data_IF_238821586726
#
_entry.id   IF_238821586726
#
_cell.length_a   1.000
_cell.length_b   1.000
_cell.length_c   1.000
_cell.angle_alpha   90.00
_cell.angle_beta   90.00
_cell.angle_gamma   90.00
#
_symmetry.space_group_name_H-M   'P 1'
#
loop_
_entity.id
_entity.type
_entity.pdbx_description
1 polymer ?
#
# COMPACT_ATOMS: atom_id res chain seq x y z
N UNK A 1 54.75 -52.54 9.03
CA UNK A 1 53.55 -52.13 8.11
C UNK A 1 52.48 -51.47 9.06
N UNK A 2 52.34 -49.79 8.22
CA UNK A 2 51.27 -48.98 8.95
C UNK A 2 50.50 -49.16 8.05
N UNK A 3 49.10 -48.94 8.43
CA UNK A 3 48.45 -49.11 6.73
C UNK A 3 47.92 -47.23 6.62
N UNK A 4 47.76 -46.67 5.56
CA UNK A 4 47.74 -45.26 5.05
C UNK A 4 46.40 -45.57 5.10
N UNK A 5 45.64 -44.62 5.72
CA UNK A 5 44.17 -44.06 6.38
C UNK A 5 44.07 -43.03 4.88
N UNK A 6 43.49 -43.79 4.32
CA UNK A 6 43.42 -42.63 2.55
C UNK A 6 41.67 -42.19 3.30
N UNK A 7 42.05 -40.48 3.19
CA UNK A 7 41.29 -39.41 3.61
C UNK A 7 40.04 -39.28 2.21
N UNK A 8 39.04 -39.56 2.27
CA UNK A 8 38.08 -39.27 1.59
C UNK A 8 37.40 -38.12 1.18
N UNK A 9 38.18 -37.36 0.71
CA UNK A 9 37.35 -35.92 0.33
C UNK A 9 35.65 -36.01 -0.38
N UNK A 10 34.77 -35.90 0.78
CA UNK A 10 33.38 -35.73 0.19
C UNK A 10 33.47 -34.32 -0.46
N UNK A 11 33.21 -34.03 -1.53
CA UNK A 11 33.07 -33.27 -2.33
C UNK A 11 31.26 -32.33 -1.89
N UNK A 12 31.05 -32.02 -0.79
CA UNK A 12 29.22 -31.84 -0.81
C UNK A 12 28.91 -30.53 -1.98
N UNK A 13 28.72 -31.01 -3.09
CA UNK A 13 28.04 -30.27 -3.88
C UNK A 13 26.80 -29.72 -3.15
N UNK A 14 27.00 -27.81 -3.14
CA UNK A 14 25.84 -27.21 -2.69
C UNK A 14 25.02 -27.11 -3.91
N UNK A 15 23.82 -28.22 -4.06
CA UNK A 15 23.08 -27.73 -4.83
C UNK A 15 21.74 -26.72 -4.30
N UNK A 16 22.52 -25.32 -5.16
CA UNK A 16 21.78 -23.91 -5.24
C UNK A 16 20.38 -24.30 -5.00
N UNK A 17 19.37 -24.93 -4.64
CA UNK A 17 17.71 -24.82 -4.60
C UNK A 17 17.61 -23.49 -4.48
N UNK A 18 17.49 -22.94 -6.47
CA UNK A 18 16.74 -21.74 -6.90
C UNK A 18 15.21 -21.76 -6.68
N UNK A 19 14.66 -21.87 -5.26
CA UNK A 19 13.47 -21.70 -4.74
C UNK A 19 12.85 -20.40 -4.79
N UNK A 20 13.17 -19.57 -6.17
CA UNK A 20 12.01 -18.40 -6.12
C UNK A 20 11.26 -18.68 -7.11
N UNK A 21 9.94 -19.58 -6.98
CA UNK A 21 8.42 -18.80 -7.96
C UNK A 21 8.43 -17.63 -7.45
N UNK A 22 8.85 -16.79 -8.40
CA UNK A 22 8.11 -15.90 -8.52
C UNK A 22 6.77 -16.01 -9.25
N UNK A 23 5.16 -15.34 -9.23
CA UNK A 23 4.57 -15.86 -10.39
C UNK A 23 4.85 -15.25 -11.79
N UNK A 24 5.28 -15.55 -13.19
CA UNK A 24 5.21 -15.63 -13.77
C UNK A 24 4.64 -14.40 -14.42
N UNK A 25 4.41 -13.11 -14.95
CA UNK A 25 4.20 -11.94 -15.14
C UNK A 25 3.85 -11.65 -16.76
N UNK A 26 3.00 -11.74 -17.60
CA UNK A 26 2.50 -12.02 -18.81
C UNK A 26 2.41 -10.28 -19.26
N UNK A 27 2.99 -9.63 -19.92
CA UNK A 27 2.96 -8.45 -20.41
C UNK A 27 1.02 -8.57 -21.46
N UNK A 28 0.21 -7.46 -21.30
CA UNK A 28 -1.30 -8.09 -22.05
C UNK A 28 -1.72 -7.00 -22.46
N UNK A 29 -0.74 -5.80 -23.02
CA UNK A 29 -1.20 -5.08 -23.02
C UNK A 29 -1.97 -4.61 -24.37
N UNK A 30 -2.28 -5.88 -25.60
CA UNK A 30 -2.85 -5.77 -26.58
C UNK A 30 -4.11 -5.74 -25.95
N UNK A 31 -4.90 -6.49 -24.96
CA UNK A 31 -5.89 -6.94 -24.67
C UNK A 31 -6.58 -5.27 -24.28
N UNK A 32 -5.69 -4.51 -23.94
CA UNK A 32 -6.33 -2.86 -23.29
C UNK A 32 -6.06 -1.33 -24.11
N UNK A 33 -6.07 -1.74 -25.10
CA UNK A 33 -5.52 -1.58 -26.34
C UNK A 33 -6.91 0.16 -26.72
N UNK A 34 -6.59 1.63 -26.55
CA UNK A 34 -5.04 1.88 -27.12
C UNK A 34 -4.28 2.26 -25.70
N UNK A 35 -3.19 2.18 -25.57
CA UNK A 35 -2.76 2.28 -24.18
C UNK A 35 -1.17 2.99 -24.81
N UNK A 36 -0.88 4.43 -24.01
CA UNK A 36 0.34 5.12 -24.09
C UNK A 36 1.41 4.41 -24.01
N UNK A 37 2.38 4.21 -24.34
CA UNK A 37 3.58 3.32 -24.45
C UNK A 37 4.68 3.47 -23.35
N UNK A 38 3.78 4.60 -22.46
CA UNK A 38 4.75 4.89 -21.00
C UNK A 38 3.80 3.69 -19.82
N UNK A 39 2.65 3.03 -20.53
CA UNK A 39 1.41 2.81 -19.44
C UNK A 39 1.67 1.11 -19.93
N UNK A 40 1.70 0.11 -19.37
CA UNK A 40 1.85 -1.64 -19.88
C UNK A 40 1.05 -2.50 -18.28
N UNK A 41 0.32 -2.87 -19.13
CA UNK A 41 -0.87 -4.31 -18.06
C UNK A 41 0.12 -5.23 -17.96
N UNK A 42 0.11 -6.23 -16.91
CA UNK A 42 0.58 -7.54 -16.82
C UNK A 42 -0.20 -8.19 -16.36
N UNK A 43 -0.55 -9.68 -16.45
CA UNK A 43 -1.23 -10.73 -15.91
C UNK A 43 -0.11 -11.86 -15.33
N UNK A 44 -1.05 -12.61 -14.03
CA UNK A 44 -0.65 -13.65 -13.87
C UNK A 44 -1.60 -14.10 -13.34
N UNK A 45 -1.68 -15.99 -14.15
CA UNK A 45 -2.59 -16.68 -13.41
C UNK A 45 -2.04 -18.01 -12.57
N UNK A 46 -0.75 -18.12 -12.33
CA UNK A 46 0.22 -18.92 -11.59
C UNK A 46 -0.44 -19.07 -9.75
N UNK A 47 -0.35 -20.51 -9.96
CA UNK A 47 -0.55 -20.53 -8.32
C UNK A 47 -0.02 -20.25 -7.30
N UNK A 48 -0.68 -19.58 -6.51
CA UNK A 48 0.24 -18.77 -5.35
C UNK A 48 -0.58 -19.83 -3.76
N UNK A 49 1.08 -20.38 -3.51
CA UNK A 49 0.49 -21.42 -1.99
C UNK A 49 -0.35 -22.58 -2.66
N UNK A 50 0.00 -23.12 -4.18
CA UNK A 50 -0.66 -24.22 -4.46
C UNK A 50 -2.36 -23.77 -4.68
N UNK A 51 -2.55 -22.36 -5.02
CA UNK A 51 -3.89 -22.22 -4.99
C UNK A 51 -4.13 -21.13 -6.16
N UNK A 52 -5.67 -21.33 -6.58
CA UNK A 52 -5.72 -20.05 -8.04
C UNK A 52 -5.59 -19.07 -7.07
N UNK A 53 -4.76 -18.04 -8.19
CA UNK A 53 -4.40 -16.60 -8.29
C UNK A 53 -4.29 -16.13 -10.04
N UNK A 54 -5.61 -14.91 -9.58
CA UNK A 54 -5.67 -14.37 -10.87
C UNK A 54 -5.12 -12.72 -10.32
N UNK A 55 -3.74 -12.23 -10.75
CA UNK A 55 -3.50 -11.15 -10.33
C UNK A 55 -3.26 -10.36 -11.66
N UNK A 56 -3.13 -8.73 -11.80
CA UNK A 56 -3.02 -7.94 -12.74
C UNK A 56 -2.16 -6.82 -11.95
N UNK A 57 -1.24 -6.48 -12.72
CA UNK A 57 -0.58 -5.07 -12.46
C UNK A 57 -0.27 -4.28 -13.84
N UNK A 58 -0.24 -2.80 -13.05
CA UNK A 58 -0.37 -1.77 -14.27
C UNK A 58 0.98 -1.22 -14.25
N UNK A 59 2.08 -0.72 -15.01
CA UNK A 59 3.28 -0.13 -14.50
C UNK A 59 2.93 1.19 -15.25
N UNK A 60 3.16 2.05 -14.68
CA UNK A 60 3.07 3.55 -15.60
C UNK A 60 4.52 4.85 -15.05
N UNK A 61 4.82 4.99 -15.95
CA UNK A 61 5.78 5.72 -16.24
C UNK A 61 6.19 7.04 -15.49
N UNK A 62 6.28 7.17 -13.86
CA UNK A 62 6.12 8.70 -13.54
C UNK A 62 7.39 9.63 -14.47
N UNK A 63 7.99 9.51 -15.49
CA UNK A 63 8.58 10.38 -16.41
C UNK A 63 7.43 10.79 -17.21
N UNK A 64 6.43 10.30 -17.84
CA UNK A 64 5.93 10.46 -18.64
C UNK A 64 4.77 12.38 -18.02
N UNK A 65 5.05 13.51 -17.94
CA UNK A 65 4.34 14.22 -18.20
C UNK A 65 2.88 14.13 -18.84
N UNK A 66 2.31 13.27 -19.83
CA UNK A 66 1.33 13.95 -20.50
C UNK A 66 -0.18 12.64 -19.66
N UNK A 67 0.65 12.03 -18.63
CA UNK A 67 -0.37 10.99 -18.13
C UNK A 67 -0.74 12.49 -16.36
N UNK A 68 -2.07 12.29 -16.35
CA UNK A 68 -2.56 13.28 -15.17
C UNK A 68 -2.87 12.02 -13.94
N UNK A 69 -2.21 12.01 -12.75
CA UNK A 69 -2.15 11.28 -11.22
C UNK A 69 -2.72 12.25 -10.51
N UNK A 70 -4.22 11.99 -10.59
CA UNK A 70 -5.46 12.57 -9.36
C UNK A 70 -5.86 11.45 -8.80
N UNK A 71 -6.31 11.69 -7.39
CA UNK A 71 -7.45 11.08 -6.73
C UNK A 71 -8.74 12.13 -6.47
N UNK A 72 -9.62 10.96 -6.37
CA UNK A 72 -10.68 12.21 -5.52
C UNK A 72 -11.34 11.25 -4.28
N UNK A 73 -12.45 12.17 -3.52
CA UNK A 73 -13.08 11.70 -2.32
C UNK A 73 -14.72 11.95 -2.96
N UNK A 74 -15.07 10.97 -2.36
CA UNK A 74 -16.83 11.25 -2.38
C UNK A 74 -17.43 11.84 -1.29
N UNK A 75 -17.03 13.36 -0.91
CA UNK A 75 -17.72 14.01 -0.45
C UNK A 75 -18.91 13.14 0.59
N UNK A 76 -18.63 12.17 1.70
CA UNK A 76 -19.75 11.56 1.85
C UNK A 76 -20.49 10.82 1.80
N UNK A 77 -20.64 10.69 0.14
CA UNK A 77 -20.80 9.28 -0.89
C UNK A 77 -20.32 8.41 -1.29
N UNK A 78 -20.58 7.22 -1.55
CA UNK A 78 -19.67 6.18 -1.90
C UNK A 78 -19.99 5.65 -3.69
N UNK A 79 -19.07 5.86 -4.32
CA UNK A 79 -19.16 5.46 -5.53
C UNK A 79 -18.04 4.57 -6.43
N UNK A 80 -18.46 3.31 -6.92
CA UNK A 80 -17.91 2.50 -7.33
C UNK A 80 -16.65 2.64 -8.37
N UNK A 81 -15.71 1.90 -8.72
CA UNK A 81 -14.63 1.83 -9.62
C UNK A 81 -15.16 2.59 -10.57
N UNK A 82 -16.32 2.38 -11.60
CA UNK A 82 -17.05 1.83 -12.68
C UNK A 82 -17.51 3.63 -12.56
N UNK A 83 -18.13 3.85 -11.31
CA UNK A 83 -18.74 5.30 -11.18
C UNK A 83 -17.70 6.25 -11.36
N UNK A 84 -16.99 6.28 -10.88
CA UNK A 84 -15.33 7.70 -10.74
C UNK A 84 -15.24 7.44 -12.11
N UNK A 85 -14.83 5.96 -12.84
CA UNK A 85 -14.41 6.41 -14.34
C UNK A 85 -15.29 6.81 -15.35
N UNK A 86 -16.43 6.75 -14.84
CA UNK A 86 -18.13 7.84 -16.24
C UNK A 86 -17.70 8.84 -15.49
N UNK A 87 -17.69 9.57 -14.34
CA UNK A 87 -17.66 11.13 -13.74
C UNK A 87 -16.26 11.56 -13.86
N UNK A 88 -15.01 10.98 -14.36
CA UNK A 88 -13.84 11.56 -14.05
C UNK A 88 -13.17 11.80 -15.96
N UNK A 89 -13.79 11.68 -16.74
CA UNK A 89 -13.94 11.26 -18.18
C UNK A 89 -12.96 10.28 -18.64
N UNK A 90 -13.21 9.41 -18.07
CA UNK A 90 -13.75 7.88 -18.35
C UNK A 90 -11.56 8.05 -18.63
N UNK A 91 -11.18 8.11 -17.51
CA UNK A 91 -9.61 8.12 -17.52
C UNK A 91 -8.94 6.63 -17.52
N UNK A 92 -7.73 6.24 -17.92
CA UNK A 92 -7.34 5.09 -18.75
C UNK A 92 -7.09 3.94 -17.31
N UNK A 93 -7.25 4.62 -16.19
CA UNK A 93 -7.07 3.59 -15.26
C UNK A 93 -8.31 4.21 -14.13
N UNK A 94 -8.93 3.64 -13.05
CA UNK A 94 -9.34 3.54 -11.88
C UNK A 94 -8.87 2.39 -10.89
N UNK A 95 -8.15 2.75 -9.47
CA UNK A 95 -8.38 1.78 -8.52
C UNK A 95 -8.70 2.39 -7.38
N UNK A 96 -9.30 1.01 -6.64
CA UNK A 96 -9.60 1.89 -5.25
C UNK A 96 -8.39 1.57 -4.52
N UNK A 97 -8.83 2.79 -3.43
CA UNK A 97 -7.93 3.12 -2.10
C UNK A 97 -8.34 3.63 -0.97
N UNK A 98 -7.54 3.94 -0.34
CA UNK A 98 -8.28 4.02 1.07
C UNK A 98 -9.08 2.91 2.11
N UNK A 99 -9.43 3.14 3.55
CA UNK A 99 -10.54 2.74 4.27
C UNK A 99 -11.37 3.60 4.19
N UNK A 100 -12.41 3.35 4.52
CA UNK A 100 -13.69 4.04 5.03
C UNK A 100 -14.63 3.37 6.01
N UNK A 101 -15.30 3.85 6.89
CA UNK A 101 -16.45 3.73 7.23
C UNK A 101 -17.68 4.03 7.00
N UNK A 102 -18.68 2.72 7.03
CA UNK A 102 -20.23 2.75 6.02
C UNK A 102 -21.24 3.07 7.59
N UNK A 103 -20.83 3.90 8.06
CA UNK A 103 -22.11 4.50 8.53
C UNK A 103 -22.38 5.74 8.06
N UNK A 104 -21.41 6.64 8.19
CA UNK A 104 -20.88 7.90 7.91
C UNK A 104 -20.09 8.04 6.38
N UNK A 105 -19.91 6.93 5.77
CA UNK A 105 -19.13 7.24 4.43
C UNK A 105 -18.12 8.09 4.52
N UNK A 106 -17.07 7.96 5.72
CA UNK A 106 -16.19 8.63 6.10
C UNK A 106 -14.67 8.24 5.79
N UNK A 107 -14.29 9.14 5.01
CA UNK A 107 -12.72 8.59 4.47
C UNK A 107 -11.64 8.60 6.23
N UNK A 108 -11.02 7.29 6.63
CA UNK A 108 -10.28 6.95 7.35
C UNK A 108 -8.72 7.05 7.48
N UNK A 109 -8.37 7.59 6.02
CA UNK A 109 -6.81 7.63 5.35
C UNK A 109 -7.26 9.05 4.85
N UNK A 110 -5.40 9.32 4.65
CA UNK A 110 -5.24 10.79 4.02
C UNK A 110 -5.00 10.40 2.64
N UNK A 111 -6.00 11.77 1.66
CA UNK A 111 -6.44 11.80 0.64
C UNK A 111 -6.03 12.86 0.05
N UNK A 112 -4.87 13.24 -1.03
CA UNK A 112 -4.43 15.02 -1.29
C UNK A 112 -4.40 14.76 -2.88
N UNK A 113 -4.76 16.11 -3.74
CA UNK A 113 -5.31 16.18 -4.55
C UNK A 113 -5.28 17.57 -4.74
N UNK A 114 -3.73 18.03 -6.43
CA UNK A 114 -3.26 19.31 -6.38
C UNK A 114 -2.66 19.90 -5.28
N UNK A 115 -2.24 18.95 -4.43
CA UNK A 115 -0.82 19.70 -3.42
C UNK A 115 -2.25 19.74 -2.16
N UNK A 116 -3.90 19.49 -1.69
CA UNK A 116 -4.44 20.22 -0.96
C UNK A 116 -4.96 18.88 -0.49
N UNK A 117 -4.74 19.02 1.68
CA UNK A 117 -5.73 17.74 1.90
C UNK A 117 -7.39 17.87 1.86
N UNK A 118 -7.83 16.57 1.25
CA UNK A 118 -8.99 16.28 0.93
C UNK A 118 -10.05 15.13 1.72
N UNK A 119 -9.07 14.14 2.58
CA UNK A 119 -9.30 13.66 3.67
C UNK A 119 -7.79 13.67 4.67
N UNK A 120 -8.52 13.04 6.02
CA UNK A 120 -7.49 12.93 6.83
C UNK A 120 -7.13 11.73 7.53
N UNK A 121 -5.98 11.25 8.03
CA UNK A 121 -5.93 10.15 8.42
C UNK A 121 -6.88 9.57 10.24
N UNK A 122 -7.34 8.60 9.85
CA UNK A 122 -7.93 8.71 11.72
C UNK A 122 -6.42 8.27 12.65
N UNK A 123 -6.36 8.62 13.61
CA UNK A 123 -5.58 8.75 14.20
C UNK A 123 -5.57 7.81 15.21
N UNK A 124 -6.68 8.25 15.63
CA UNK A 124 -7.72 7.61 17.41
C UNK A 124 -8.37 6.73 17.17
N UNK A 125 -8.54 5.83 17.47
CA UNK A 125 -9.11 4.30 17.90
C UNK A 125 -9.59 3.74 19.11
N UNK A 126 -11.03 4.12 19.61
CA UNK A 126 -11.61 3.86 20.65
C UNK A 126 -11.29 2.28 20.89
N UNK A 127 -10.63 2.08 22.25
CA UNK A 127 -10.92 0.89 22.67
C UNK A 127 -12.51 0.53 23.20
N UNK A 128 -12.21 -0.34 23.34
CA UNK A 128 -13.43 -1.47 23.04
C UNK A 128 -13.67 -2.65 24.62
N UNK A 129 -15.13 -2.70 25.25
CA UNK A 129 -15.15 -3.77 25.83
C UNK A 129 -14.14 -2.99 27.37
N UNK A 130 -13.21 -3.92 28.20
CA UNK A 130 -12.84 -3.47 29.56
C UNK A 130 -11.56 -2.53 29.33
N UNK A 131 -11.29 -2.29 28.24
CA UNK A 131 -10.52 -0.95 27.20
C UNK A 131 -11.55 0.12 27.04
N UNK A 132 -12.05 0.38 27.24
CA UNK A 132 -13.24 1.44 26.92
C UNK A 132 -13.06 3.00 27.62
N UNK A 133 -12.31 3.30 28.27
CA UNK A 133 -11.64 4.34 29.04
C UNK A 133 -10.09 4.56 27.96
N UNK A 134 -9.32 3.87 26.84
CA UNK A 134 -8.65 4.25 26.20
C UNK A 134 -8.23 4.11 24.82
N UNK A 135 -7.42 5.12 24.37
CA UNK A 135 -7.94 5.10 22.82
C UNK A 135 -5.88 4.14 22.61
N UNK A 136 -6.27 4.08 21.38
CA UNK A 136 -5.32 3.57 19.97
C UNK A 136 -4.21 4.32 19.16
N UNK A 137 -3.72 5.34 19.52
CA UNK A 137 -3.08 6.20 18.58
C UNK A 137 -2.10 5.51 17.59
N UNK A 138 -2.55 5.64 15.79
CA UNK A 138 -1.35 5.31 14.73
C UNK A 138 -1.21 5.84 13.88
N UNK A 139 -0.23 5.63 13.12
CA UNK A 139 0.22 6.74 11.49
C UNK A 139 0.45 5.34 10.69
N UNK A 140 -1.09 5.85 9.96
CA UNK A 140 -1.25 5.37 9.13
C UNK A 140 -0.37 5.35 7.17
N UNK A 141 -0.06 4.81 6.47
CA UNK A 141 1.35 5.08 5.47
C UNK A 141 0.11 5.35 4.40
N UNK A 142 1.09 5.95 3.75
CA UNK A 142 0.14 6.68 2.28
C UNK A 142 1.62 6.43 1.21
N UNK A 143 0.86 6.35 -0.25
CA UNK A 143 1.76 6.92 -1.22
C UNK A 143 1.21 7.55 -1.75
N UNK A 144 2.63 8.64 -2.39
CA UNK A 144 2.12 10.25 -2.58
C UNK A 144 3.00 10.64 -3.71
N UNK A 145 2.94 11.24 -4.78
CA UNK A 145 3.70 11.92 -5.80
C UNK A 145 3.39 13.26 -5.80
N UNK A 146 4.60 13.82 -5.86
CA UNK A 146 5.30 15.34 -5.70
C UNK A 146 5.16 15.82 -7.06
N UNK A 147 5.41 17.51 -6.87
CA UNK A 147 5.08 18.15 -8.16
C UNK A 147 6.24 17.82 -9.39
N UNK A 148 7.35 17.08 -8.44
CA UNK A 148 8.54 16.21 -9.58
C UNK A 148 8.41 15.07 -10.06
N UNK A 149 6.68 14.51 -10.04
CA UNK A 149 6.57 13.17 -10.42
C UNK A 149 7.31 11.90 -9.73
N UNK A 150 8.11 12.84 -8.53
CA UNK A 150 8.83 11.27 -7.21
C UNK A 150 7.99 10.77 -6.84
N UNK A 151 7.79 9.80 -6.58
CA UNK A 151 7.01 9.06 -5.54
C UNK A 151 7.30 8.80 -4.19
N UNK A 152 7.10 8.62 -3.48
CA UNK A 152 7.55 8.12 -1.71
C UNK A 152 6.34 7.30 -1.13
N UNK A 153 6.63 6.90 -0.41
CA UNK A 153 5.70 5.93 0.85
C UNK A 153 6.49 6.34 2.26
N UNK A 154 5.32 6.88 3.25
CA UNK A 154 5.85 7.32 4.57
C UNK A 154 4.69 7.00 5.43
N UNK A 155 4.70 6.57 6.43
CA UNK A 155 3.53 6.73 8.01
C UNK A 155 3.63 8.36 8.37
N UNK A 156 2.03 9.28 8.23
CA UNK A 156 1.71 10.11 8.48
C UNK A 156 0.68 10.60 9.75
N UNK A 157 1.31 11.52 10.02
CA UNK A 157 0.40 12.38 10.84
C UNK A 157 -0.18 13.77 9.89
N UNK A 158 -1.55 13.72 10.49
CA UNK A 158 -1.97 15.11 9.39
C UNK A 158 -3.40 15.38 10.63
N UNK A 159 -3.55 16.59 10.53
CA UNK A 159 -4.62 17.47 11.11
C UNK A 159 -5.43 18.92 10.60
N UNK A 160 -6.13 18.66 11.14
CA UNK A 160 -7.53 19.52 10.32
C UNK A 160 -7.03 21.05 9.91
N UNK A 161 -6.00 21.34 11.13
CA UNK A 161 -5.67 22.43 11.60
C UNK A 161 -4.24 22.87 10.72
N UNK A 162 -3.94 21.82 9.97
CA UNK A 162 -2.46 21.77 9.33
C UNK A 162 -3.08 21.89 7.84
N UNK A 163 -2.13 22.55 6.86
CA UNK A 163 -1.81 22.98 5.75
C UNK A 163 -1.73 21.83 4.72
N UNK A 164 -0.42 20.76 5.63
CA UNK A 164 0.37 19.79 4.82
C UNK A 164 0.53 18.82 6.10
N UNK A 165 0.34 17.27 5.10
CA UNK A 165 0.82 16.12 6.03
C UNK A 165 2.09 16.14 6.12
N UNK A 166 2.74 15.55 7.30
CA UNK A 166 3.77 15.32 7.50
C UNK A 166 3.98 14.05 7.71
N UNK A 167 4.95 13.67 7.23
CA UNK A 167 5.73 12.00 7.04
C UNK A 167 6.90 11.56 7.87
N UNK A 168 6.95 10.55 8.43
CA UNK A 168 8.24 9.83 9.14
C UNK A 168 8.35 8.71 7.67
N UNK A 169 9.93 8.66 7.61
CA UNK A 169 10.42 7.68 6.73
C UNK A 169 10.84 6.10 7.26
N UNK A 170 10.86 6.09 8.82
CA UNK A 170 10.52 4.74 9.42
C UNK A 170 8.98 4.47 10.33
N UNK A 171 8.66 3.35 10.62
CA UNK A 171 7.69 2.64 11.13
C UNK A 171 7.45 3.83 12.56
N UNK A 172 6.38 4.36 12.42
CA UNK A 172 6.01 4.79 13.77
C UNK A 172 5.00 4.04 14.63
N UNK A 173 5.78 3.52 15.80
CA UNK A 173 4.92 2.55 16.77
C UNK A 173 3.96 3.25 16.73
N UNK A 174 2.66 2.38 17.08
CA UNK A 174 1.91 2.61 17.78
C UNK A 174 1.59 2.68 19.54
N UNK A 175 0.44 3.51 19.81
CA UNK A 175 0.66 3.66 21.47
C UNK A 175 -0.48 3.74 21.91
N UNK A 176 -0.75 3.79 23.31
CA UNK A 176 -2.11 3.41 23.80
C UNK A 176 -1.95 4.22 25.23
N UNK A 177 -3.13 5.31 25.50
CA UNK A 177 -3.53 6.04 26.64
C UNK A 177 -4.75 6.13 26.63
N UNK A 178 -5.00 7.34 27.64
CA UNK A 178 -6.60 7.42 28.44
C UNK A 178 -6.76 8.84 27.42
N UNK A 179 -5.94 9.71 26.73
CA UNK A 179 -6.38 10.67 25.61
C UNK A 179 -6.99 10.33 24.48
N UNK A 180 -7.88 10.75 24.07
CA UNK A 180 -9.25 10.58 22.97
C UNK A 180 -8.48 11.31 21.76
N UNK A 181 -7.77 12.75 21.87
CA UNK A 181 -7.50 13.65 20.93
C UNK A 181 -5.85 14.31 21.68
N UNK A 182 -4.86 13.32 21.15
CA UNK A 182 -3.59 13.89 21.71
C UNK A 182 -3.23 15.11 20.63
N UNK A 183 -2.51 16.00 21.59
CA UNK A 183 -2.08 17.31 20.50
C UNK A 183 -1.10 17.07 19.62
N UNK A 184 -0.55 17.52 18.27
CA UNK A 184 0.08 17.24 17.43
C UNK A 184 1.24 17.89 17.79
N UNK A 185 1.80 18.27 18.86
CA UNK A 185 3.12 18.01 19.46
C UNK A 185 3.64 16.64 20.41
N UNK A 186 2.26 16.03 20.87
CA UNK A 186 2.81 14.70 21.42
C UNK A 186 2.65 13.89 20.57
N UNK A 187 1.78 13.79 19.82
CA UNK A 187 1.67 12.67 17.96
C UNK A 187 3.00 12.90 17.04
N UNK A 188 3.81 14.02 17.16
CA UNK A 188 4.81 14.09 16.04
C UNK A 188 6.10 14.15 17.06
N UNK A 189 5.67 13.84 18.78
CA UNK A 189 7.36 13.74 18.98
C UNK A 189 7.46 11.63 18.85
N UNK A 190 6.68 11.42 18.09
CA UNK A 190 6.39 9.58 18.11
C UNK A 190 7.56 9.17 17.12
N UNK A 191 7.60 9.99 15.77
CA UNK A 191 9.00 10.03 15.17
C UNK A 191 9.04 10.67 14.63
N UNK A 192 10.12 10.60 13.67
CA UNK A 192 11.01 11.77 12.90
C UNK A 192 10.27 12.65 12.03
N UNK A 193 9.25 13.47 12.16
CA UNK A 193 8.23 13.97 11.34
C UNK A 193 8.91 15.55 10.18
N UNK A 194 8.93 14.91 8.90
CA UNK A 194 9.47 16.40 7.84
C UNK A 194 7.82 16.75 6.90
N UNK A 195 8.07 17.90 6.85
CA UNK A 195 6.24 18.09 5.38
C UNK A 195 6.39 17.58 4.88
N UNK A 196 5.87 16.69 4.50
CA UNK A 196 5.44 15.86 3.05
C UNK A 196 4.45 16.42 2.24
N UNK A 197 4.99 17.49 1.09
CA UNK A 197 4.81 18.08 0.09
C UNK A 197 4.49 17.00 -1.31
N UNK A 198 3.41 16.49 -1.45
CA UNK A 198 2.53 15.77 -2.28
C UNK A 198 1.89 16.42 -2.93
N UNK A 199 1.62 16.34 -4.72
CA UNK A 199 0.79 16.93 -5.42
C UNK A 199 -0.67 15.85 -5.11
N UNK A 200 -0.53 14.46 -5.48
CA UNK A 200 -1.36 13.71 -5.06
C UNK A 200 -0.56 12.38 -4.52
N UNK A 201 -1.53 11.98 -3.40
CA UNK A 201 -1.87 10.68 -2.72
C UNK A 201 -2.84 10.66 -1.78
N UNK A 202 -2.49 8.85 -1.62
CA UNK A 202 -4.05 7.91 -1.17
C UNK A 202 -3.16 7.55 0.37
N UNK A 203 -3.49 7.52 1.14
CA UNK A 203 -3.22 6.43 2.62
C UNK A 203 -3.97 4.97 2.03
N UNK A 204 -3.46 3.66 3.50
CA UNK A 204 -3.99 2.46 2.95
C UNK A 204 -3.43 1.64 4.15
N UNK A 205 -2.30 1.32 3.70
CA UNK A 205 -1.35 0.24 4.50
C UNK A 205 -2.04 -1.22 4.61
N UNK A 206 -1.43 -1.58 5.26
CA UNK A 206 0.40 -1.70 5.98
C UNK A 206 1.09 -1.78 4.65
N UNK A 207 2.00 -0.79 5.22
CA UNK A 207 3.44 -0.60 4.06
C UNK A 207 3.49 -2.17 3.66
N UNK A 208 4.29 -3.08 2.94
CA UNK A 208 4.46 -3.99 2.58
C UNK A 208 6.21 -4.41 1.94
N UNK A 209 6.68 -2.85 1.29
CA UNK A 209 7.91 -2.83 1.08
C UNK A 209 8.45 -1.64 1.45
N UNK A 210 9.69 -1.12 1.99
CA UNK A 210 10.40 0.27 2.08
C UNK A 210 11.66 -0.33 2.08
N UNK A 211 12.28 1.15 1.20
CA UNK A 211 13.80 0.67 0.42
C UNK A 211 13.93 -0.48 -0.06
N UNK A 212 13.28 -0.90 -0.64
CA UNK A 212 13.51 -2.59 -1.47
C UNK A 212 13.33 -3.80 -0.55
N UNK A 213 13.03 -3.86 0.59
CA UNK A 213 13.41 -4.40 1.50
C UNK A 213 11.90 -4.84 1.92
N UNK A 214 11.36 -5.70 2.63
CA UNK A 214 9.78 -6.65 2.90
C UNK A 214 9.75 -5.93 4.04
N UNK A 215 8.99 -5.04 4.40
CA UNK A 215 8.68 -4.25 5.71
C UNK A 215 7.16 -4.33 6.03
N UNK A 216 6.75 -5.31 6.50
CA UNK A 216 5.30 -5.29 6.97
C UNK A 216 4.66 -4.79 7.73
N UNK A 217 4.12 -4.34 7.59
CA UNK A 217 4.04 -2.48 9.70
C UNK A 217 2.63 -2.52 10.16
N UNK A 218 1.80 -3.90 9.93
CA UNK A 218 0.68 -4.03 10.23
C UNK A 218 0.70 -4.26 11.49
N UNK A 219 1.40 -4.28 12.53
CA UNK A 219 1.76 -3.83 14.18
C UNK A 219 1.77 -2.36 14.39
N UNK A 220 2.74 -1.83 13.54
CA UNK A 220 2.85 -0.33 13.94
C UNK A 220 1.17 0.39 13.91
N UNK A 221 0.78 -0.01 12.46
CA UNK A 221 -0.68 0.86 11.65
C UNK A 221 -1.82 0.40 12.31
N UNK A 222 -1.64 -1.25 13.13
CA UNK A 222 -3.07 -1.72 13.26
C UNK A 222 -4.00 -1.76 12.28
N UNK A 223 -3.60 -2.12 11.03
CA UNK A 223 -4.92 -2.35 9.79
C UNK A 223 -5.43 -3.53 10.12
N UNK A 224 -4.81 -4.40 10.81
CA UNK A 224 -5.98 -5.98 10.37
C UNK A 224 -5.64 -6.58 11.73
N UNK A 225 -6.63 -7.00 12.76
CA UNK A 225 -6.49 -7.10 13.98
C UNK A 225 -5.71 -8.47 13.97
N UNK A 226 -5.23 -9.14 14.54
CA UNK A 226 -4.90 -10.52 15.17
C UNK A 226 -4.60 -11.27 14.00
N UNK A 227 -4.80 -12.35 13.50
CA UNK A 227 -4.49 -12.88 12.41
C UNK A 227 -4.92 -12.50 11.02
N UNK A 228 -6.12 -11.43 10.99
CA UNK A 228 -6.44 -11.44 9.67
C UNK A 228 -5.72 -10.99 8.76
N UNK A 229 -4.48 -10.68 9.19
CA UNK A 229 -3.42 -10.28 8.00
C UNK A 229 -3.50 -11.36 7.22
N UNK A 230 -3.07 -12.69 7.40
CA UNK A 230 -2.83 -13.75 7.47
C UNK A 230 -3.86 -14.51 6.15
N UNK A 231 -5.36 -13.61 6.85
CA UNK A 231 -6.51 -14.11 5.55
C UNK A 231 -6.19 -13.90 4.44
N UNK A 232 -7.10 -14.73 3.55
CA UNK A 232 -6.94 -14.89 2.23
C UNK A 232 -8.01 -13.79 1.38
N UNK A 233 -7.84 -12.78 0.97
CA UNK A 233 -8.80 -11.64 0.23
C UNK A 233 -8.39 -11.20 -1.05
N UNK A 234 -8.99 -10.88 -1.20
CA UNK A 234 -8.72 -10.00 -2.73
C UNK A 234 -8.09 -8.67 -2.17
N UNK A 235 -7.38 -8.54 -2.67
CA UNK A 235 -6.60 -7.10 -2.88
C UNK A 235 -5.83 -6.12 -3.46
N UNK A 236 -5.56 -4.88 -3.14
CA UNK A 236 -4.81 -4.08 -4.04
C UNK A 236 -3.98 -3.03 -3.62
N UNK A 237 -3.29 -3.16 -4.09
CA UNK A 237 -1.81 -2.39 -3.92
C UNK A 237 -0.96 -1.21 -4.48
N UNK A 238 -0.45 -0.33 -3.85
CA UNK A 238 0.04 0.53 -4.88
C UNK A 238 1.97 0.93 -4.62
N UNK A 239 2.61 0.78 -5.34
CA UNK A 239 4.33 0.93 -5.09
C UNK A 239 4.73 1.36 -6.17
N UNK A 240 6.10 1.93 -5.84
CA UNK A 240 7.05 2.44 -6.79
C UNK A 240 8.26 1.38 -7.32
N UNK A 241 9.07 1.70 -8.37
CA UNK A 241 10.46 1.08 -8.59
C UNK A 241 11.36 2.02 -8.07
N UNK A 242 12.40 1.46 -8.59
CA UNK A 242 13.99 2.71 -8.74
C UNK A 242 13.85 3.17 -9.74
N UNK A 243 13.72 3.16 -11.05
CA UNK A 243 13.10 3.62 -11.98
C UNK A 243 11.95 4.64 -13.09
N UNK A 244 11.52 4.66 -11.27
CA UNK A 244 10.27 5.84 -11.61
C UNK A 244 8.57 5.27 -12.09
N UNK A 245 8.72 3.78 -12.50
CA UNK A 245 7.92 3.32 -12.44
C UNK A 245 6.74 2.93 -11.43
N UNK A 246 5.48 4.01 -11.39
CA UNK A 246 4.28 3.52 -10.44
C UNK A 246 3.74 2.47 -10.41
N UNK A 247 3.23 1.89 -9.47
CA UNK A 247 2.72 0.01 -9.63
C UNK A 247 1.38 0.47 -8.77
N UNK A 248 0.26 -0.56 -9.88
CA UNK A 248 -1.13 -0.63 -9.03
C UNK A 248 -1.39 -2.29 -9.33
N UNK A 249 -1.57 -2.85 -7.96
CA UNK A 249 -1.45 -4.07 -8.37
C UNK A 249 -3.13 -4.74 -7.73
N UNK A 250 -4.12 -5.35 -8.16
CA UNK A 250 -5.00 -5.58 -8.07
C UNK A 250 -5.13 -7.34 -8.31
N UNK A 251 -5.48 -8.09 -6.77
CA UNK A 251 -5.44 -9.57 -7.03
C UNK A 251 -6.98 -9.78 -6.40
N UNK A 252 -7.53 -10.61 -7.51
CA UNK A 252 -8.89 -11.19 -7.59
C UNK A 252 -8.95 -12.01 -6.04
N UNK A 253 -9.77 -12.28 -5.59
CA UNK A 253 -10.24 -13.49 -4.63
C UNK A 253 -11.63 -13.50 -4.24
N UNK A 254 -11.98 -14.44 -3.67
CA UNK A 254 -13.49 -15.05 -3.04
C UNK A 254 -14.30 -15.59 -4.10
N UNK A 255 -13.44 -16.51 -5.08
CA UNK A 255 -14.19 -17.12 -5.66
C UNK A 255 -15.01 -18.57 -5.04
N UNK A 256 -16.27 -18.68 -4.76
CA UNK A 256 -16.44 -20.25 -4.37
C UNK A 256 -16.63 -20.89 -5.52
N UNK A 257 -16.05 -22.06 -5.18
CA UNK A 257 -16.13 -23.74 -6.03
C UNK A 257 -15.53 -23.57 -7.33
N UNK A 258 -14.52 -22.61 -7.61
CA UNK A 258 -13.87 -22.50 -8.34
C UNK A 258 -12.03 -22.84 -7.94
N UNK A 259 -12.19 -24.41 -8.14
CA UNK A 259 -10.58 -24.81 -7.62
C UNK A 259 -9.69 -25.55 -8.70
#
# INVERSE_FOLDING_TARGET
MKPIASLLLVFIVNLCSHGYAQVVWVNVDTLFQPLPSSVHVYKTTDLLDGKPNIAYYVSVDLKDKKLDLSTAVGNGKRYTPSAYFDQNSKPLLVMNTTFFEFVHNSNLNVVINKGKLLAYQQHSMAGRGKDTLTYRHTFGSAIGINKKRKADIAWLYTDTAMLMAYASQTPVPSFKDSIADPSASDMMKRGAFKKWKMQTAVGGGPVLLQNGETSITNNQELKFAGKAIDDKHPRSAMGYTKDDQLIFLVIEGRFPGKS
#
